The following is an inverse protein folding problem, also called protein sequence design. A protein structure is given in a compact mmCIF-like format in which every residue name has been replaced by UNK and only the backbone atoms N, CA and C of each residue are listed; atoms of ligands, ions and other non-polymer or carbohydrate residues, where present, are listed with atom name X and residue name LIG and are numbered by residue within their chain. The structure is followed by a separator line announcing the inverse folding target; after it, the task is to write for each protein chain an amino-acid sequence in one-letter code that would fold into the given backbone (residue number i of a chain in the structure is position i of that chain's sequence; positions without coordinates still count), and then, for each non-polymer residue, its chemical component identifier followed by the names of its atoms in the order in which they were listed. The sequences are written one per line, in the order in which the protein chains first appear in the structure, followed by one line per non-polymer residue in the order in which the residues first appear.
data_IF_437402191419
#
_entry.id   IF_437402191419
#
_cell.length_a   1.000
_cell.length_b   1.000
_cell.length_c   1.000
_cell.angle_alpha   90.00
_cell.angle_beta   90.00
_cell.angle_gamma   90.00
#
_symmetry.space_group_name_H-M   'P 1'
#
loop_
_entity.id
_entity.type
_entity.pdbx_description
1 polymer ?
#
# COMPACT_ATOMS: atom_id res chain seq x y z
N UNK A 1 -23.41 -5.82 -18.93
CA UNK A 1 -23.81 -6.44 -18.03
C UNK A 1 -22.66 -5.65 -16.89
N UNK A 2 -22.81 -5.57 -15.93
CA UNK A 2 -22.04 -5.03 -14.38
C UNK A 2 -21.05 -5.91 -14.39
N UNK A 3 -20.42 -5.97 -13.63
CA UNK A 3 -19.37 -7.13 -13.39
C UNK A 3 -19.45 -6.18 -11.37
N UNK A 4 -20.25 -5.39 -11.25
CA UNK A 4 -20.88 -4.80 -10.10
C UNK A 4 -21.95 -5.90 -9.11
N UNK A 5 -22.43 -7.14 -9.73
CA UNK A 5 -22.88 -8.03 -9.07
C UNK A 5 -23.08 -8.64 -7.90
N UNK A 6 -21.53 -8.72 -7.63
CA UNK A 6 -21.49 -9.41 -6.14
C UNK A 6 -21.16 -8.63 -5.14
N UNK A 7 -21.87 -8.56 -4.12
CA UNK A 7 -21.86 -8.02 -2.82
C UNK A 7 -21.32 -8.82 -1.80
N UNK A 8 -19.98 -8.62 -1.37
CA UNK A 8 -19.38 -9.85 -0.35
C UNK A 8 -19.14 -8.94 1.16
N UNK A 9 -19.22 -8.97 2.74
CA UNK A 9 -18.10 -8.42 3.58
C UNK A 9 -17.76 -9.63 3.87
N UNK A 10 -15.96 -9.36 4.14
CA UNK A 10 -15.22 -10.06 5.12
C UNK A 10 -15.28 -10.06 6.23
N UNK A 11 -15.32 -11.10 7.18
CA UNK A 11 -15.10 -10.90 8.32
C UNK A 11 -14.24 -9.48 9.31
N UNK A 12 -14.97 -8.89 9.55
CA UNK A 12 -14.26 -7.85 10.40
C UNK A 12 -13.32 -8.19 11.01
N UNK A 13 -11.94 -7.36 11.00
CA UNK A 13 -11.06 -7.58 11.65
C UNK A 13 -10.36 -6.59 12.53
N UNK A 14 -10.22 -6.51 14.15
CA UNK A 14 -10.30 -5.88 15.32
C UNK A 14 -8.55 -6.04 14.88
N UNK A 15 -7.73 -4.35 15.30
CA UNK A 15 -6.60 -3.94 15.23
C UNK A 15 -6.30 -3.05 15.95
N UNK A 16 -5.57 -3.48 16.53
CA UNK A 16 -4.41 -2.50 17.87
C UNK A 16 -2.62 -2.90 17.20
N UNK A 17 -2.02 -1.53 17.98
CA UNK A 17 -0.61 -2.04 17.83
C UNK A 17 0.12 -0.74 19.07
N UNK A 18 1.16 -0.83 19.46
CA UNK A 18 2.33 -0.40 20.32
C UNK A 18 3.13 0.43 19.49
N UNK A 19 3.65 1.65 20.33
CA UNK A 19 4.88 2.30 19.98
C UNK A 19 5.80 1.44 18.85
N UNK A 20 5.98 0.29 19.37
CA UNK A 20 7.09 -0.78 18.72
C UNK A 20 6.61 -1.21 17.48
N UNK A 21 5.90 -1.61 17.02
CA UNK A 21 5.12 -1.87 15.76
C UNK A 21 4.83 -0.68 15.01
N UNK A 22 5.34 0.43 15.21
CA UNK A 22 5.32 1.67 14.51
C UNK A 22 6.86 2.17 13.78
N UNK A 23 7.56 2.14 14.67
CA UNK A 23 9.01 1.87 15.16
C UNK A 23 9.59 0.90 14.18
N UNK A 24 9.18 -0.14 14.03
CA UNK A 24 9.40 -1.51 13.12
C UNK A 24 9.04 -1.32 11.83
N UNK A 25 7.79 -0.83 12.02
CA UNK A 25 7.60 -0.59 10.61
C UNK A 25 8.12 0.57 9.87
N UNK A 26 8.42 2.06 10.32
CA UNK A 26 9.39 2.70 10.28
C UNK A 26 10.96 2.33 9.70
N UNK A 27 11.27 1.39 10.62
CA UNK A 27 12.92 0.72 10.17
C UNK A 27 12.69 -0.49 8.71
N UNK A 28 11.33 -0.86 9.02
CA UNK A 28 11.61 -1.99 7.76
C UNK A 28 11.23 -1.51 6.34
N UNK A 29 10.47 -0.62 6.14
CA UNK A 29 10.56 0.55 5.39
C UNK A 29 12.09 1.67 4.61
N UNK A 30 12.55 1.48 5.79
CA UNK A 30 13.88 2.10 5.35
C UNK A 30 13.87 3.54 5.54
N UNK A 31 13.20 4.03 6.69
CA UNK A 31 13.32 5.79 7.10
C UNK A 31 14.52 5.45 7.53
N UNK A 32 15.59 7.00 6.92
CA UNK A 32 17.04 6.99 7.42
C UNK A 32 16.61 7.49 8.99
N UNK A 33 17.80 7.71 9.78
CA UNK A 33 18.52 8.41 10.89
C UNK A 33 18.04 9.97 10.64
N UNK A 34 18.22 10.45 9.92
CA UNK A 34 17.84 11.71 9.33
C UNK A 34 16.43 12.44 9.89
N UNK A 35 15.18 11.03 9.87
CA UNK A 35 14.30 11.39 10.42
C UNK A 35 13.85 10.71 11.73
N UNK A 36 14.46 10.87 13.06
CA UNK A 36 14.05 10.69 14.08
C UNK A 36 12.63 10.85 14.86
N UNK A 37 12.22 11.81 14.23
CA UNK A 37 10.56 11.63 14.39
C UNK A 37 9.83 10.20 14.01
N UNK A 38 10.49 9.76 13.14
CA UNK A 38 10.00 8.41 13.22
C UNK A 38 10.52 6.67 14.11
N UNK A 39 11.86 7.28 14.19
CA UNK A 39 12.52 5.77 14.41
C UNK A 39 13.05 6.32 16.19
N UNK A 40 12.82 6.83 16.72
CA UNK A 40 12.19 7.54 18.25
C UNK A 40 11.65 7.97 19.28
N UNK A 41 10.87 6.99 19.80
CA UNK A 41 9.54 7.64 20.50
C UNK A 41 9.75 8.29 21.33
N UNK A 42 11.25 8.70 21.95
CA UNK A 42 11.27 10.05 22.77
C UNK A 42 11.36 11.59 22.08
N UNK A 43 11.18 11.30 20.85
CA UNK A 43 11.58 12.69 20.03
C UNK A 43 10.25 13.67 19.84
N UNK A 44 10.26 14.86 20.63
CA UNK A 44 9.01 15.63 20.98
C UNK A 44 8.18 15.77 19.82
N UNK A 45 8.54 15.18 18.29
CA UNK A 45 7.49 15.39 17.00
C UNK A 45 7.50 13.90 16.69
N UNK A 46 7.39 12.87 17.69
CA UNK A 46 6.95 11.81 17.13
C UNK A 46 5.99 11.34 16.63
N UNK A 47 5.81 10.68 15.60
CA UNK A 47 4.38 10.64 14.38
C UNK A 47 5.00 9.28 13.70
N UNK A 48 3.54 8.98 13.32
CA UNK A 48 3.45 7.28 12.63
C UNK A 48 3.41 7.69 11.05
N UNK A 49 4.18 6.58 10.39
CA UNK A 49 4.04 7.38 8.64
C UNK A 49 2.54 6.73 8.43
N UNK A 50 2.50 7.59 7.34
CA UNK A 50 0.81 7.64 6.63
C UNK A 50 0.64 6.08 6.21
N UNK A 51 1.35 5.43 6.00
CA UNK A 51 1.23 4.33 5.32
C UNK A 51 1.20 2.86 5.85
N UNK A 52 1.50 3.22 7.51
CA UNK A 52 1.51 2.29 8.54
C UNK A 52 -0.22 1.16 8.33
N UNK A 53 -1.38 2.08 7.93
CA UNK A 53 -2.67 1.41 7.91
C UNK A 53 -2.67 -0.13 7.62
N UNK A 54 -1.68 -0.19 6.40
CA UNK A 54 -2.06 -1.05 5.28
C UNK A 54 -0.92 -2.35 5.81
N UNK A 55 -0.71 -2.35 6.77
CA UNK A 55 -0.13 -3.50 7.63
C UNK A 55 -1.24 -4.03 8.67
N UNK A 56 -2.12 -3.18 8.73
CA UNK A 56 -2.84 -3.67 10.11
C UNK A 56 -3.90 -4.75 9.53
N UNK A 57 -4.01 -5.03 8.63
CA UNK A 57 -5.04 -5.96 7.57
C UNK A 57 -4.22 -7.11 7.87
N UNK A 58 -2.90 -7.23 7.99
CA UNK A 58 -1.99 -8.33 8.11
C UNK A 58 -1.61 -8.53 9.60
N UNK A 59 -1.54 -7.66 10.69
CA UNK A 59 -1.39 -7.71 11.83
C UNK A 59 -2.32 -8.10 12.90
N UNK A 60 -3.43 -7.42 12.70
CA UNK A 60 -4.79 -7.60 13.22
C UNK A 60 -4.20 -7.01 14.72
N UNK A 61 -4.79 -7.91 15.77
CA UNK A 61 -4.45 -7.64 17.38
C UNK A 61 -3.22 -8.63 17.63
N UNK A 62 -2.54 -9.09 16.93
CA UNK A 62 -1.24 -10.15 17.42
C UNK A 62 0.14 -9.41 17.73
N UNK A 63 0.67 -9.75 18.76
CA UNK A 63 1.65 -9.43 18.97
C UNK A 63 2.91 -10.55 19.14
N UNK A 64 2.75 -11.88 18.42
CA UNK A 64 3.76 -12.50 18.05
C UNK A 64 3.53 -12.70 16.34
N UNK A 65 3.71 -13.99 15.54
CA UNK A 65 3.84 -14.47 15.01
C UNK A 65 2.58 -14.48 14.13
N UNK A 66 1.89 -13.66 12.98
CA UNK A 66 1.01 -14.20 12.47
C UNK A 66 1.02 -15.47 11.26
N UNK A 67 0.29 -16.51 11.71
CA UNK A 67 0.14 -17.40 10.87
C UNK A 67 -0.52 -17.06 9.61
N UNK A 68 0.47 -16.87 8.82
CA UNK A 68 -0.04 -16.91 6.60
C UNK A 68 -1.19 -17.82 6.28
N UNK A 69 -0.95 -19.15 7.30
CA UNK A 69 -1.72 -19.96 6.26
C UNK A 69 -2.87 -20.09 7.02
N UNK A 70 -3.28 -19.82 7.55
CA UNK A 70 -5.09 -19.77 8.65
C UNK A 70 -5.62 -18.32 7.93
N UNK A 71 -4.29 -17.13 7.74
CA UNK A 71 -5.24 -16.07 7.58
C UNK A 71 -6.01 -15.75 6.22
N UNK A 72 -6.88 -15.10 6.13
CA UNK A 72 -8.24 -14.95 5.47
C UNK A 72 -8.13 -14.34 3.86
N UNK A 73 -8.22 -14.80 2.84
CA UNK A 73 -7.50 -14.01 1.27
C UNK A 73 -8.58 -13.50 0.74
N UNK A 74 -8.76 -12.60 -0.09
CA UNK A 74 -9.37 -12.02 -0.98
C UNK A 74 -10.10 -13.02 -2.11
N UNK A 75 -9.30 -14.13 -2.34
CA UNK A 75 -9.69 -15.00 -2.72
C UNK A 75 -10.69 -16.33 -2.17
N UNK A 76 -10.82 -15.57 -0.93
CA UNK A 76 -11.27 -17.41 -0.04
C UNK A 76 -13.32 -16.92 0.06
N UNK A 77 -13.42 -16.45 -0.69
CA UNK A 77 -14.79 -15.99 -1.65
C UNK A 77 -15.44 -17.52 -2.29
N UNK A 78 -16.62 -17.48 -1.71
CA UNK A 78 -17.58 -18.44 -2.17
C UNK A 78 -19.14 -18.13 -2.35
N UNK A 79 -18.97 -17.87 -3.77
CA UNK A 79 -20.28 -17.33 -4.44
C UNK A 79 -20.44 -17.90 -6.01
N UNK A 80 -22.30 -17.55 -6.22
CA UNK A 80 -22.47 -18.47 -6.99
C UNK A 80 -21.73 -17.97 -8.55
N UNK A 81 -21.34 -19.44 -9.21
CA UNK A 81 -20.44 -18.71 -10.56
C UNK A 81 -19.38 -18.26 -10.55
N UNK A 82 -18.99 -18.34 -9.15
CA UNK A 82 -17.23 -17.49 -8.84
C UNK A 82 -16.43 -18.96 -8.76
N UNK A 83 -15.27 -19.38 -9.53
CA UNK A 83 -14.60 -20.84 -9.18
C UNK A 83 -14.25 -20.55 -8.18
N UNK A 84 -13.58 -21.94 -7.44
CA UNK A 84 -12.42 -21.67 -6.48
C UNK A 84 -11.18 -21.47 -7.11
N UNK A 85 -10.31 -20.52 -6.19
CA UNK A 85 -9.01 -19.80 -7.07
C UNK A 85 -8.07 -21.02 -5.94
N UNK A 86 -7.03 -21.37 -6.88
CA UNK A 86 -5.70 -21.58 -6.49
C UNK A 86 -4.73 -21.07 -6.05
N UNK A 87 -4.42 -20.44 -4.34
CA UNK A 87 -3.83 -19.50 -3.87
C UNK A 87 -2.72 -19.08 -4.14
N UNK A 88 -1.98 -20.06 -4.96
CA UNK A 88 -0.62 -19.90 -4.94
C UNK A 88 -0.58 -19.52 -6.13
N UNK A 89 -1.12 -19.29 -7.16
CA UNK A 89 -0.90 -18.59 -8.16
C UNK A 89 -1.79 -16.69 -8.17
N UNK A 90 -1.61 -16.72 -6.88
CA UNK A 90 -1.95 -15.48 -6.61
C UNK A 90 -1.12 -13.92 -6.25
N UNK A 91 -1.31 -12.76 -7.13
CA UNK A 91 -0.31 -12.01 -6.40
C UNK A 91 -1.15 -10.58 -6.69
N UNK A 92 -0.15 -9.36 -5.82
CA UNK A 92 -0.97 -8.70 -5.79
C UNK A 92 -0.82 -7.70 -7.24
N UNK A 93 -1.89 -6.73 -7.35
CA UNK A 93 -2.12 -6.21 -8.88
C UNK A 93 -1.79 -4.88 -8.25
N UNK A 94 -2.46 -4.38 -7.40
CA UNK A 94 -2.22 -2.66 -7.23
C UNK A 94 -3.11 -2.46 -5.62
N UNK A 95 -2.52 -1.20 -5.39
CA UNK A 95 -2.51 -0.79 -3.61
C UNK A 95 -2.91 1.03 -4.17
N UNK A 96 -3.73 1.69 -3.58
CA UNK A 96 -4.38 2.89 -3.15
C UNK A 96 -4.29 3.02 -1.55
N UNK A 97 -3.94 3.46 -0.89
CA UNK A 97 -4.46 4.58 0.39
C UNK A 97 -5.02 5.53 0.07
N UNK A 98 -6.20 6.06 1.13
CA UNK A 98 -6.88 6.90 1.01
C UNK A 98 -6.83 7.41 2.50
N UNK A 99 -6.18 8.44 3.02
CA UNK A 99 -5.86 9.03 4.15
C UNK A 99 -6.83 10.09 4.72
N UNK A 100 -7.63 10.01 6.19
CA UNK A 100 -8.82 10.50 6.27
C UNK A 100 -8.41 11.75 7.60
N UNK A 101 -7.67 10.77 8.22
CA UNK A 101 -7.02 11.32 9.42
C UNK A 101 -5.78 10.84 10.32
N UNK A 102 -4.95 11.61 10.68
CA UNK A 102 -3.37 11.09 11.47
C UNK A 102 -3.98 10.14 12.57
N UNK A 103 -3.00 8.86 12.60
CA UNK A 103 -2.82 7.92 13.61
C UNK A 103 -2.13 8.39 14.61
N UNK A 104 -2.84 8.15 15.87
CA UNK A 104 -1.79 7.87 17.05
C UNK A 104 -0.72 6.79 17.02
N UNK A 105 0.29 7.23 17.91
CA UNK A 105 1.22 6.60 17.94
C UNK A 105 1.03 5.33 18.87
N UNK A 106 0.23 5.16 19.61
CA UNK A 106 -0.81 4.06 20.37
C UNK A 106 -2.33 4.63 20.21
N UNK A 107 -3.30 3.62 19.87
CA UNK A 107 -4.75 3.93 20.08
C UNK A 107 -4.63 3.95 21.45
N UNK A 108 -6.00 5.10 21.65
CA UNK A 108 -6.38 5.43 22.90
C UNK A 108 -7.35 3.91 23.31
N UNK A 109 -7.29 4.03 24.64
CA UNK A 109 -8.12 3.33 25.57
C UNK A 109 -9.65 3.05 24.85
N UNK A 110 -10.00 3.79 25.07
CA UNK A 110 -11.65 4.22 24.67
C UNK A 110 -11.90 3.63 23.19
N UNK A 111 -10.75 3.67 22.38
CA UNK A 111 -10.68 3.26 20.83
C UNK A 111 -11.42 1.86 20.31
N UNK A 112 -12.35 1.42 19.69
CA UNK A 112 -12.54 0.22 19.15
C UNK A 112 -12.19 0.37 17.98
N UNK A 113 -10.82 -0.18 17.34
CA UNK A 113 -10.46 -0.21 16.18
C UNK A 113 -10.81 -1.04 15.31
N UNK A 114 -11.04 -1.53 13.97
CA UNK A 114 -11.03 -2.10 13.21
C UNK A 114 -10.96 -2.08 11.62
N UNK A 115 -10.45 -3.55 10.87
CA UNK A 115 -10.91 -3.18 9.68
C UNK A 115 -11.86 -4.08 8.98
N UNK A 116 -12.52 -2.93 8.56
CA UNK A 116 -13.99 -3.78 7.75
C UNK A 116 -13.72 -3.36 6.20
N UNK A 117 -13.99 -5.19 5.75
CA UNK A 117 -13.56 -5.01 4.16
C UNK A 117 -14.52 -5.60 3.53
N UNK A 118 -14.76 -5.03 2.10
CA UNK A 118 -15.87 -5.88 0.90
C UNK A 118 -15.09 -5.96 -0.13
N UNK A 119 -15.72 -6.83 -0.55
CA UNK A 119 -15.36 -7.04 -2.58
C UNK A 119 -15.98 -5.71 -3.28
N UNK A 120 -15.52 -5.48 -3.77
CA UNK A 120 -15.62 -3.83 -4.60
C UNK A 120 -15.85 -4.22 -6.32
N UNK A 121 -14.96 -5.07 -6.38
CA UNK A 121 -15.24 -6.26 -8.01
C UNK A 121 -14.40 -7.59 -7.84
N UNK A 122 -15.06 -8.55 -9.17
CA UNK A 122 -14.44 -10.07 -9.21
C UNK A 122 -14.65 -9.85 -10.38
N UNK A 123 -13.30 -9.92 -11.08
CA UNK A 123 -13.42 -9.34 -12.82
C UNK A 123 -12.87 -10.71 -13.43
N UNK A 124 -13.29 -11.21 -14.76
CA UNK A 124 -12.70 -11.91 -15.66
C UNK A 124 -11.99 -11.54 -16.76
N UNK A 125 -10.65 -11.43 -16.30
CA UNK A 125 -9.73 -11.26 -17.80
C UNK A 125 -9.48 -12.08 -18.74
N UNK A 126 -9.95 -13.22 -18.79
CA UNK A 126 -9.78 -14.32 -19.57
C UNK A 126 -8.26 -15.24 -19.48
N UNK A 127 -7.68 -14.99 -20.17
CA UNK A 127 -6.56 -16.32 -19.73
C UNK A 127 -5.76 -15.91 -18.88
N UNK A 128 -5.80 -14.12 -18.78
CA UNK A 128 -4.87 -13.75 -17.75
C UNK A 128 -4.95 -13.94 -16.24
N UNK A 129 -6.31 -14.13 -16.10
CA UNK A 129 -6.75 -14.74 -15.12
C UNK A 129 -7.90 -14.14 -14.03
N UNK A 130 -8.87 -13.73 -13.04
CA UNK A 130 -9.02 -13.29 -12.62
C UNK A 130 -9.13 -11.88 -11.25
N UNK A 131 -9.45 -10.78 -11.80
CA UNK A 131 -8.62 -9.63 -10.88
C UNK A 131 -10.24 -9.45 -9.86
N UNK A 132 -9.95 -9.51 -8.79
CA UNK A 132 -10.42 -9.38 -7.38
C UNK A 132 -10.32 -8.15 -6.33
N UNK A 133 -11.03 -7.01 -6.66
CA UNK A 133 -10.47 -6.10 -5.48
C UNK A 133 -11.37 -5.91 -4.85
N UNK A 134 -10.99 -5.26 -3.05
CA UNK A 134 -11.29 -5.07 -2.49
C UNK A 134 -11.36 -3.90 -1.71
N UNK A 135 -12.42 -2.90 -1.08
CA UNK A 135 -12.37 -1.83 0.00
C UNK A 135 -12.03 -2.09 1.16
N UNK A 136 -11.04 -1.91 2.15
CA UNK A 136 -10.41 -2.15 3.67
C UNK A 136 -10.65 -0.60 4.17
N UNK A 137 -11.56 -0.55 5.35
CA UNK A 137 -11.61 0.21 5.83
C UNK A 137 -11.08 0.32 7.06
N UNK A 138 -10.15 0.89 7.81
CA UNK A 138 -9.76 1.36 9.62
C UNK A 138 -10.69 2.27 10.10
N UNK A 139 -11.45 1.64 10.79
CA UNK A 139 -12.64 2.44 11.76
C UNK A 139 -12.39 2.69 12.85
N UNK A 140 -12.80 3.24 13.68
CA UNK A 140 -12.98 3.41 14.92
C UNK A 140 -14.42 2.74 15.65
N UNK A 141 -15.09 2.00 16.05
CA UNK A 141 -16.38 1.53 15.59
C UNK A 141 -16.97 2.76 17.13
N UNK A 142 -16.32 2.92 18.07
CA UNK A 142 -16.85 3.68 19.24
C UNK A 142 -17.31 4.98 18.84
N UNK A 143 -16.67 5.69 17.71
CA UNK A 143 -17.15 6.75 17.07
C UNK A 143 -17.39 7.42 15.69
N UNK A 144 -17.65 5.86 15.06
CA UNK A 144 -17.86 5.81 13.67
C UNK A 144 -16.75 6.74 12.61
N UNK A 145 -15.40 7.10 13.27
CA UNK A 145 -14.49 7.71 12.76
C UNK A 145 -14.01 6.67 11.64
N UNK A 146 -13.34 7.00 10.45
CA UNK A 146 -12.99 6.77 9.14
C UNK A 146 -11.48 7.11 9.34
N UNK A 147 -10.08 6.79 9.22
CA UNK A 147 -8.56 6.80 9.75
C UNK A 147 -8.38 6.64 8.32
N UNK A 148 -8.82 5.71 7.53
CA UNK A 148 -7.97 4.87 6.13
C UNK A 148 -9.29 4.24 5.08
N UNK A 149 -8.41 4.69 4.19
CA UNK A 149 -9.36 3.33 2.90
C UNK A 149 -8.57 2.70 1.96
N UNK A 150 -8.27 1.54 2.21
CA UNK A 150 -7.35 0.89 1.14
C UNK A 150 -8.38 0.47 0.25
N UNK A 151 -7.48 0.43 -0.73
CA UNK A 151 -8.64 -0.53 -2.13
C UNK A 151 -7.02 -1.14 -2.70
N UNK A 152 -7.37 -2.51 -2.72
CA UNK A 152 -6.19 -3.19 -2.89
C UNK A 152 -6.69 -4.25 -3.86
N UNK A 153 -6.53 -4.96 -5.15
CA UNK A 153 -6.41 -5.42 -6.02
C UNK A 153 -5.30 -6.95 -5.86
N UNK A 154 -6.20 -8.02 -6.19
CA UNK A 154 -5.19 -9.64 -6.36
C UNK A 154 -5.71 -10.13 -7.78
N UNK A 155 -4.57 -10.71 -8.59
CA UNK A 155 -4.96 -11.14 -9.54
C UNK A 155 -4.61 -12.87 -9.20
N UNK A 156 -5.64 -13.73 -9.52
CA UNK A 156 -5.75 -14.99 -9.85
C UNK A 156 -5.03 -15.12 -11.03
N UNK A 157 -3.36 -15.65 -11.14
CA UNK A 157 -2.64 -15.85 -12.82
C UNK A 157 -3.26 -17.20 -13.11
N UNK A 158 -4.04 -16.52 -14.36
CA UNK A 158 -4.73 -17.93 -15.37
C UNK A 158 -5.75 -18.57 -15.09
N UNK A 159 -6.51 -18.28 -13.72
CA UNK A 159 -7.72 -18.44 -13.52
C UNK A 159 -8.96 -17.38 -13.63
N UNK A 160 -9.09 -17.02 -15.25
CA UNK A 160 -9.88 -16.69 -15.67
C UNK A 160 -10.72 -17.75 -16.39
N UNK A 161 -11.82 -16.98 -17.69
CA UNK A 161 -12.58 -17.95 -18.75
C UNK A 161 -13.75 -18.30 -18.07
N UNK A 162 -13.86 -18.14 -16.55
CA UNK A 162 -15.53 -18.64 -16.26
C UNK A 162 -16.76 -17.94 -16.65
N UNK A 163 -16.17 -16.91 -17.61
CA UNK A 163 -17.49 -16.11 -18.48
C UNK A 163 -18.12 -15.13 -17.57
N UNK A 164 -17.12 -14.64 -16.74
CA UNK A 164 -17.47 -13.32 -15.80
C UNK A 164 -17.43 -12.07 -16.55
N UNK A 165 -17.90 -10.85 -16.27
CA UNK A 165 -17.72 -9.43 -16.39
C UNK A 165 -15.98 -9.26 -16.40
N UNK A 166 -15.57 -8.28 -17.72
CA UNK A 166 -14.32 -7.93 -17.86
C UNK A 166 -13.79 -7.08 -16.72
N UNK A 167 -14.98 -5.92 -16.51
CA UNK A 167 -15.03 -4.97 -15.60
C UNK A 167 -14.72 -3.63 -15.87
N UNK A 168 -14.09 -2.48 -15.49
CA UNK A 168 -14.08 -1.51 -16.27
C UNK A 168 -12.65 -1.44 -16.09
N UNK A 169 -12.13 -0.37 -17.27
CA UNK A 169 -10.54 -0.04 -17.68
C UNK A 169 -10.38 0.86 -15.76
N UNK A 170 -9.40 0.42 -15.85
CA UNK A 170 -8.78 1.07 -14.23
C UNK A 170 -8.23 2.48 -14.92
N UNK A 171 -8.04 3.72 -14.03
CA UNK A 171 -7.88 4.53 -14.36
C UNK A 171 -6.22 4.57 -14.70
N UNK A 172 -5.62 5.21 -15.84
CA UNK A 172 -3.88 5.19 -15.82
C UNK A 172 -3.52 7.12 -15.35
N UNK A 173 -1.87 6.48 -14.70
CA UNK A 173 -1.35 7.88 -14.89
C UNK A 173 -0.21 7.41 -15.19
N UNK A 174 0.20 7.63 -16.58
CA UNK A 174 1.19 7.62 -17.43
C UNK A 174 1.95 8.83 -16.52
N UNK A 175 3.53 8.20 -16.60
CA UNK A 175 4.67 9.62 -16.10
C UNK A 175 5.11 10.27 -17.70
N UNK A 176 4.92 11.58 -17.64
CA UNK A 176 5.42 12.15 -19.32
C UNK A 176 6.71 11.25 -19.81
N UNK A 177 6.76 11.20 -20.81
CA UNK A 177 7.75 10.11 -21.41
C UNK A 177 9.07 11.01 -21.97
N UNK A 178 8.75 12.72 -21.54
CA UNK A 178 9.91 13.17 -22.40
C UNK A 178 10.50 14.39 -21.42
N UNK A 179 10.62 14.25 -20.14
CA UNK A 179 10.69 15.18 -18.93
C UNK A 179 11.55 14.18 -18.17
N UNK A 180 12.69 14.68 -18.01
CA UNK A 180 13.86 13.84 -16.93
C UNK A 180 12.89 14.28 -15.63
N UNK A 181 12.53 13.65 -14.93
CA UNK A 181 11.95 13.37 -13.09
C UNK A 181 12.50 14.54 -12.82
N UNK A 182 11.54 14.97 -11.62
CA UNK A 182 11.98 16.73 -11.19
C UNK A 182 12.72 16.05 -9.32
N UNK A 183 12.27 14.53 -9.35
CA UNK A 183 12.77 13.95 -8.04
C UNK A 183 13.27 12.74 -8.30
N UNK A 184 14.22 11.95 -7.89
CA UNK A 184 14.85 10.49 -8.30
C UNK A 184 15.42 10.40 -6.19
N UNK A 185 14.67 9.83 -6.08
CA UNK A 185 15.45 8.26 -4.69
C UNK A 185 15.53 6.93 -5.16
N UNK A 186 16.70 6.42 -4.35
CA UNK A 186 17.44 5.55 -5.04
C UNK A 186 17.58 4.53 -3.40
N UNK A 187 16.93 3.74 -2.96
CA UNK A 187 16.81 2.64 -2.29
C UNK A 187 17.48 1.35 -2.38
N UNK A 188 18.40 0.84 -1.81
CA UNK A 188 19.54 -0.11 -2.11
C UNK A 188 18.31 -1.30 -1.24
N UNK A 189 17.72 -2.52 -1.22
CA UNK A 189 17.20 -3.62 -0.46
C UNK A 189 18.67 -4.44 -0.48
N UNK A 190 18.60 -5.04 0.87
CA UNK A 190 19.57 -6.19 1.58
C UNK A 190 18.63 -7.54 1.42
N UNK A 191 19.94 -9.26 1.49
CA UNK A 191 19.26 -10.02 1.56
C UNK A 191 18.16 -9.96 3.27
N UNK A 192 18.66 -9.32 4.08
CA UNK A 192 17.34 -8.83 5.70
C UNK A 192 16.51 -7.93 4.90
N UNK A 193 16.18 -7.28 4.24
CA UNK A 193 14.96 -6.48 3.66
C UNK A 193 13.57 -7.21 4.02
N UNK A 194 13.11 -8.39 3.36
CA UNK A 194 12.14 -9.19 3.01
C UNK A 194 12.16 -10.01 4.90
N UNK A 195 12.73 -10.72 5.35
CA UNK A 195 12.95 -10.86 6.74
C UNK A 195 12.64 -10.07 8.07
N UNK A 196 13.03 -8.60 7.71
CA UNK A 196 12.57 -7.54 8.47
C UNK A 196 11.21 -7.33 8.50
N UNK A 197 10.69 -7.10 6.93
CA UNK A 197 9.28 -6.48 6.36
C UNK A 197 8.39 -7.10 6.87
N UNK A 198 8.49 -8.36 6.48
CA UNK A 198 7.56 -9.39 7.32
C UNK A 198 7.28 -9.41 8.93
N UNK A 199 8.01 -8.77 9.73
CA UNK A 199 7.82 -8.91 11.25
C UNK A 199 6.51 -7.87 11.11
N UNK A 200 6.51 -7.24 10.24
CA UNK A 200 4.74 -6.01 9.95
C UNK A 200 3.71 -6.82 9.77
N UNK A 201 3.65 -8.32 9.60
CA UNK A 201 2.56 -9.09 9.95
C UNK A 201 2.15 -9.79 8.59
N UNK A 202 2.47 -9.49 7.31
CA UNK A 202 2.81 -10.62 6.21
C UNK A 202 3.82 -11.92 6.06
N UNK A 203 3.85 -13.12 7.01
CA UNK A 203 4.55 -13.75 7.04
C UNK A 203 4.38 -14.80 5.81
N UNK A 204 3.98 -14.51 4.87
CA UNK A 204 4.18 -15.37 3.62
C UNK A 204 5.42 -16.36 3.03
N UNK A 205 5.57 -17.18 3.06
CA UNK A 205 6.79 -17.99 3.18
C UNK A 205 7.59 -17.45 1.80
N UNK A 206 6.60 -17.30 0.41
CA UNK A 206 7.60 -16.75 -0.67
C UNK A 206 8.19 -15.25 -0.55
N UNK A 207 8.49 -14.78 0.90
CA UNK A 207 9.17 -13.54 0.92
C UNK A 207 10.46 -13.99 2.20
N UNK A 208 10.28 -15.37 2.28
CA UNK A 208 11.52 -15.82 3.41
C UNK A 208 12.22 -17.04 3.26
N UNK A 209 11.49 -18.01 2.44
CA UNK A 209 12.03 -19.34 1.68
C UNK A 209 12.35 -19.26 0.54
N UNK A 210 13.73 -19.69 -0.32
CA UNK A 210 13.63 -19.57 -1.40
C UNK A 210 13.08 -20.68 -2.60
N UNK A 211 12.62 -22.11 -1.94
CA UNK A 211 11.74 -23.12 -2.72
C UNK A 211 10.46 -22.28 -3.21
N UNK A 212 9.66 -21.56 -2.64
CA UNK A 212 8.02 -21.54 -2.36
C UNK A 212 8.39 -20.55 -4.31
N UNK A 213 9.42 -20.02 -4.30
CA UNK A 213 9.48 -18.75 -5.01
C UNK A 213 9.72 -19.53 -6.60
N UNK A 214 10.81 -20.67 -6.40
CA UNK A 214 11.11 -21.48 -7.04
C UNK A 214 10.08 -22.49 -8.03
N UNK A 215 9.07 -22.88 -6.80
CA UNK A 215 8.15 -23.58 -7.20
C UNK A 215 7.27 -22.58 -8.46
N UNK A 216 7.27 -21.10 -7.91
CA UNK A 216 5.84 -20.37 -8.68
C UNK A 216 7.02 -19.59 -9.69
N UNK A 217 8.50 -20.02 -9.69
CA UNK A 217 9.02 -19.41 -11.33
C UNK A 217 9.57 -18.57 -11.19
N UNK A 218 10.01 -18.07 -9.99
CA UNK A 218 10.52 -16.46 -9.86
C UNK A 218 11.94 -16.85 -9.27
N UNK A 219 12.44 -17.68 -9.27
CA UNK A 219 13.88 -18.19 -9.20
C UNK A 219 14.35 -18.31 -7.51
N UNK A 220 13.58 -17.37 -6.40
CA UNK A 220 13.97 -17.43 -5.54
C UNK A 220 13.26 -16.79 -4.28
N UNK A 221 13.98 -16.16 -3.46
CA UNK A 221 12.53 -14.95 -2.64
C UNK A 221 12.63 -13.28 -3.15
N UNK A 222 11.46 -13.30 -3.22
CA UNK A 222 11.13 -11.90 -3.91
C UNK A 222 10.53 -11.53 -2.64
N UNK A 223 11.02 -9.72 -2.37
CA UNK A 223 10.28 -8.93 -1.59
C UNK A 223 8.76 -8.70 -1.62
N UNK A 224 8.41 -8.22 -0.82
CA UNK A 224 7.46 -7.69 -0.19
C UNK A 224 6.59 -6.58 -1.68
N UNK A 225 6.36 -6.64 -2.32
CA UNK A 225 5.05 -5.73 -3.57
C UNK A 225 4.77 -4.45 -2.44
N UNK A 226 4.45 -4.88 -1.58
CA UNK A 226 3.92 -3.42 -0.23
C UNK A 226 4.96 -2.77 0.29
N UNK A 227 6.23 -3.66 0.96
CA UNK A 227 7.47 -3.15 1.06
C UNK A 227 7.77 -2.10 0.23
N UNK A 228 8.22 -2.57 -1.23
CA UNK A 228 8.55 -1.33 -2.31
C UNK A 228 7.72 -0.06 -2.50
N UNK A 229 6.42 -0.36 -2.35
CA UNK A 229 5.29 0.34 -2.15
C UNK A 229 5.36 1.70 -0.92
N UNK A 230 5.92 0.84 0.20
CA UNK A 230 5.89 1.67 1.23
C UNK A 230 7.16 2.42 1.36
N UNK A 231 8.62 2.49 0.23
CA UNK A 231 9.63 2.33 0.53
C UNK A 231 9.05 4.19 -0.57
N UNK A 232 8.49 3.70 -1.61
CA UNK A 232 7.98 4.83 -2.33
C UNK A 232 7.52 5.94 -2.35
N UNK A 233 6.61 5.49 -1.29
CA UNK A 233 5.57 6.46 -0.29
C UNK A 233 6.41 7.45 -0.23
N UNK A 234 7.60 6.90 1.13
CA UNK A 234 8.53 7.75 1.86
C UNK A 234 9.21 8.53 0.69
N UNK A 235 9.54 7.97 -0.14
CA UNK A 235 10.42 8.75 -1.22
C UNK A 235 9.68 10.05 -1.71
N UNK A 236 8.02 9.74 -2.64
CA UNK A 236 7.45 10.80 -2.25
C UNK A 236 7.20 11.63 -1.22
N UNK A 237 6.82 11.42 -0.21
CA UNK A 237 6.28 12.24 1.13
C UNK A 237 7.89 13.25 1.15
N UNK A 238 9.63 12.27 1.13
CA UNK A 238 10.37 13.13 1.68
C UNK A 238 10.47 14.18 0.54
N UNK A 239 10.49 14.13 -0.54
CA UNK A 239 10.68 14.99 -1.86
C UNK A 239 9.97 16.02 -1.62
N UNK A 240 8.57 15.68 -1.35
CA UNK A 240 7.67 17.05 -1.46
C UNK A 240 7.70 18.30 -0.52
N UNK A 241 8.67 17.32 1.11
CA UNK A 241 8.65 18.19 2.37
C UNK A 241 7.85 17.57 2.97
N UNK A 242 6.86 16.97 2.65
CA UNK A 242 5.37 16.43 3.37
C UNK A 242 5.44 15.61 4.77
N UNK A 243 7.22 15.59 5.22
CA UNK A 243 7.61 14.69 6.59
C UNK A 243 8.01 16.17 7.45
N UNK A 244 8.13 17.14 7.01
CA UNK A 244 8.39 18.71 7.84
C UNK A 244 7.52 18.81 9.11
N UNK A 245 6.40 18.40 8.77
CA UNK A 245 5.10 19.18 9.58
C UNK A 245 5.01 18.15 10.17
N UNK A 246 4.88 17.37 11.34
CA UNK A 246 4.19 16.42 11.86
C UNK A 246 3.01 16.69 12.37
N UNK A 247 1.82 15.13 12.25
CA UNK A 247 0.58 15.06 12.30
C UNK A 247 -0.41 15.91 11.75
N UNK A 248 0.11 16.72 10.43
CA UNK A 248 -0.94 16.73 9.11
C UNK A 248 -0.64 15.92 8.48
N UNK A 249 -2.02 15.04 8.33
CA UNK A 249 -2.28 14.20 6.87
C UNK A 249 -1.91 14.92 5.61
N UNK A 250 -0.37 15.21 5.33
CA UNK A 250 -0.41 15.62 4.27
C UNK A 250 -0.47 15.03 2.93
N UNK A 251 -0.43 13.97 3.10
CA UNK A 251 -0.36 12.17 1.87
C UNK A 251 -2.17 12.53 2.19
N UNK A 252 -2.51 12.98 1.18
CA UNK A 252 -4.32 12.74 0.84
C UNK A 252 -4.70 10.88 0.53
N UNK A 253 -3.99 10.96 -0.74
CA UNK A 253 -3.99 9.71 -1.45
C UNK A 253 -2.27 9.56 -2.19
N UNK A 254 -2.48 7.94 -1.63
CA UNK A 254 -1.07 7.66 -2.44
C UNK A 254 -1.60 5.80 -3.47
N UNK A 255 -1.31 5.88 -4.50
CA UNK A 255 -1.58 4.33 -5.55
C UNK A 255 -0.23 4.23 -6.09
N UNK A 256 -0.09 3.13 -6.42
CA UNK A 256 0.76 2.17 -7.70
C UNK A 256 -0.15 0.72 -7.74
N UNK A 257 0.50 0.72 -9.02
CA UNK A 257 0.35 -0.97 -9.46
C UNK A 257 1.43 -1.78 -9.54
N UNK A 258 1.29 -3.02 -8.93
CA UNK A 258 2.61 -4.01 -8.81
C UNK A 258 3.06 -4.12 -10.38
N UNK A 259 4.26 -4.43 -10.82
CA UNK A 259 4.28 -4.23 -12.50
C UNK A 259 5.61 -5.91 -12.39
N UNK A 260 6.50 -5.67 -11.45
CA UNK A 260 7.27 -7.05 -11.89
C UNK A 260 7.96 -7.27 -9.97
N UNK A 261 8.27 -7.98 -10.43
CA UNK A 261 9.13 -8.62 -9.31
C UNK A 261 10.37 -7.93 -8.39
N UNK A 262 10.59 -7.57 -7.23
CA UNK A 262 11.94 -6.92 -6.77
C UNK A 262 12.60 -8.48 -6.15
N UNK A 263 13.66 -8.13 -6.29
CA UNK A 263 14.65 -9.59 -5.10
C UNK A 263 15.65 -8.46 -4.33
N UNK A 264 15.93 -9.48 -3.36
CA UNK A 264 16.77 -8.76 -2.47
C UNK A 264 18.27 -8.71 -2.86
N UNK A 265 18.46 -7.49 -2.84
CA UNK A 265 20.09 -6.76 -3.28
C UNK A 265 19.57 -5.70 -4.78
N UNK A 266 18.02 -5.99 -5.10
CA UNK A 266 17.87 -5.06 -5.89
C UNK A 266 18.10 -3.31 -5.55
N UNK A 267 18.31 -2.50 -6.52
CA UNK A 267 18.26 -0.84 -6.39
C UNK A 267 17.24 -0.37 -7.10
N UNK A 268 16.24 0.21 -5.70
CA UNK A 268 14.93 0.82 -6.65
C UNK A 268 15.13 1.65 -6.25
N UNK A 269 15.09 2.82 -7.69
CA UNK A 269 14.88 3.86 -7.98
C UNK A 269 13.79 4.53 -8.51
N UNK A 270 13.45 4.81 -7.28
CA UNK A 270 11.76 5.82 -7.64
C UNK A 270 11.92 7.55 -8.06
N UNK A 271 11.61 7.62 -9.05
CA UNK A 271 11.24 8.67 -9.78
C UNK A 271 10.05 9.57 -10.57
N UNK A 272 10.18 10.51 -10.08
CA UNK A 272 9.09 11.57 -9.64
C UNK A 272 8.37 12.77 -10.97
N UNK A 273 7.81 13.43 -10.91
CA UNK A 273 7.67 14.17 -11.77
C UNK A 273 5.85 15.06 -11.02
N UNK A 274 6.29 16.01 -10.44
CA UNK A 274 5.33 16.95 -10.16
C UNK A 274 4.60 17.39 -11.25
N UNK A 275 3.14 17.60 -11.33
CA UNK A 275 2.25 17.69 -12.29
C UNK A 275 1.90 19.08 -12.08
N UNK A 276 1.51 20.23 -12.89
CA UNK A 276 0.98 21.37 -12.55
C UNK A 276 -0.61 20.88 -11.57
N UNK A 277 -0.87 21.76 -10.80
CA UNK A 277 -1.25 21.85 -9.61
C UNK A 277 -2.95 21.81 -10.20
N UNK A 278 -3.21 20.37 -9.91
CA UNK A 278 -4.87 20.21 -10.64
C UNK A 278 -5.85 20.49 -9.71
N UNK A 279 -7.43 20.68 -9.91
CA UNK A 279 -8.61 20.72 -8.74
C UNK A 279 -8.64 19.12 -9.08
N UNK A 280 -8.69 19.72 -7.29
CA UNK A 280 -9.29 17.82 -6.75
C UNK A 280 -10.46 17.98 -6.86
N UNK A 281 -11.56 16.39 -6.60
CA UNK A 281 -12.66 16.22 -6.61
C UNK A 281 -13.40 17.31 -5.78
N UNK A 282 -13.10 18.32 -4.61
CA UNK A 282 -13.40 18.86 -4.26
C UNK A 282 -13.13 20.26 -4.59
N UNK A 283 -12.78 20.74 -5.71
CA UNK A 283 -11.93 22.08 -6.28
C UNK A 283 -11.11 22.55 -5.63
N UNK A 284 -10.26 22.04 -4.67
CA UNK A 284 -8.97 22.75 -3.86
C UNK A 284 -7.76 22.18 -4.73
N UNK A 285 -6.90 23.40 -4.75
CA UNK A 285 -5.60 23.24 -5.41
C UNK A 285 -4.89 21.82 -4.80
N UNK A 286 -4.92 20.84 -5.77
CA UNK A 286 -4.03 19.23 -5.00
C UNK A 286 -2.46 19.27 -5.80
N UNK A 287 -1.76 19.27 -4.91
CA UNK A 287 -0.41 19.16 -5.58
C UNK A 287 -0.02 17.67 -5.68
N UNK A 288 -0.01 17.16 -7.51
CA UNK A 288 -0.05 15.89 -7.77
C UNK A 288 1.20 15.24 -8.26
N UNK A 289 1.83 14.34 -7.38
CA UNK A 289 3.16 13.68 -8.11
C UNK A 289 2.93 12.25 -8.87
N UNK A 290 3.24 12.29 -9.85
CA UNK A 290 3.21 11.21 -10.55
C UNK A 290 4.55 10.15 -10.47
N UNK A 291 4.82 9.15 -10.17
CA UNK A 291 6.07 8.04 -10.43
C UNK A 291 6.27 6.99 -11.00
N UNK A 292 7.17 6.07 -10.42
CA UNK A 292 7.48 4.87 -11.23
C UNK A 292 8.84 4.70 -10.45
N UNK A 293 8.49 3.31 -10.34
CA UNK A 293 10.47 2.18 -9.48
C UNK A 293 10.55 1.77 -10.48
N UNK A 294 11.84 1.39 -10.97
CA UNK A 294 12.28 0.95 -11.21
C UNK A 294 13.66 0.12 -10.30
N UNK A 295 13.89 -1.35 -10.87
CA UNK A 295 15.16 -1.59 -10.58
C UNK A 295 16.31 -1.24 -11.12
N UNK A 296 17.89 -1.46 -10.62
CA UNK A 296 18.87 -1.72 -11.44
C UNK A 296 18.97 -1.86 -12.86
N UNK A 297 18.34 -2.21 -13.46
CA UNK A 297 18.46 -3.46 -14.84
C UNK A 297 17.62 -2.22 -15.92
N UNK A 298 16.49 -0.99 -15.02
CA UNK A 298 15.54 -0.51 -15.63
C UNK A 298 14.21 -1.30 -15.44
N UNK A 299 14.11 -2.44 -15.36
CA UNK A 299 12.67 -3.10 -14.85
C UNK A 299 12.25 -2.15 -14.54
N UNK A 300 10.65 -2.05 -14.41
CA UNK A 300 9.45 -1.14 -13.87
C UNK A 300 9.07 -2.59 -12.53
N UNK A 301 8.99 -2.19 -11.78
CA UNK A 301 8.52 -2.59 -10.45
C UNK A 301 6.81 -2.05 -9.99
N UNK A 302 7.14 -0.78 -10.11
CA UNK A 302 5.84 0.05 -9.86
C UNK A 302 5.28 0.88 -10.52
N UNK A 303 4.16 0.42 -11.58
CA UNK A 303 3.53 1.18 -12.23
C UNK A 303 2.87 2.31 -12.30
N UNK A 304 2.39 3.33 -12.98
CA UNK A 304 1.25 4.01 -12.91
C UNK A 304 0.97 4.43 -11.36
N UNK A 305 2.56 5.44 -10.76
CA UNK A 305 2.02 5.88 -9.38
C UNK A 305 1.19 7.03 -9.19
N UNK A 306 0.80 7.18 -8.39
CA UNK A 306 0.31 8.85 -8.13
C UNK A 306 0.26 8.87 -7.00
N UNK A 307 0.64 10.60 -6.03
CA UNK A 307 0.13 10.82 -4.69
C UNK A 307 -0.38 11.86 -4.88
N UNK A 308 -1.40 12.57 -3.75
CA UNK A 308 -2.07 13.46 -3.90
C UNK A 308 -1.81 14.06 -2.50
N UNK A 309 -1.31 15.47 -2.55
CA UNK A 309 -1.41 16.18 -1.05
C UNK A 309 -2.28 17.55 -1.16
N UNK A 310 -2.48 17.78 0.08
CA UNK A 310 -3.33 18.54 0.70
C UNK A 310 -2.74 19.58 0.37
N UNK A 311 -3.26 20.71 -0.29
CA UNK A 311 -2.60 22.59 -0.27
C UNK A 311 -2.48 22.36 1.21
N UNK A 312 -1.12 23.24 1.14
CA UNK A 312 -0.59 24.18 2.48
C UNK A 312 -0.83 25.54 1.75
N UNK A 313 -2.69 25.49 2.82
CA UNK A 313 -2.79 27.57 2.51
C UNK A 313 -1.39 27.96 2.85
N UNK A 314 -0.90 28.73 2.03
CA UNK A 314 0.26 29.96 2.49
C UNK A 314 -1.24 31.16 3.66
N UNK A 315 -0.82 31.19 4.61
CA UNK A 315 -0.99 31.70 5.84
C UNK A 315 -1.13 33.04 5.33
N UNK A 316 -1.76 33.83 5.08
CA UNK A 316 -2.49 35.12 5.25
C UNK A 316 -1.32 35.90 5.21
N UNK A 317 -0.14 36.46 4.56
CA UNK A 317 0.59 37.59 5.18
C UNK A 317 -0.37 38.48 5.43
N UNK A 318 -0.61 38.62 6.83
CA UNK A 318 -0.91 40.21 7.15
C UNK A 318 -0.06 40.96 6.68
N UNK A 319 -0.59 41.65 6.05
CA UNK A 319 0.66 43.24 5.09
C UNK A 319 0.11 44.01 6.70
N UNK A 320 1.45 44.31 6.84
CA UNK A 320 1.99 45.48 7.93
C UNK A 320 0.96 45.85 9.12
#
# INVERSE_FOLDING_TARGET
MDGGQYKYHYPDKDVTWLKRDTLLFHLSIGIPTTHLQYLYEGHPAYDVFPTFPTVLAYKGTEQDIVDYRTMGKPTDIHLPGIPKFDRSRVVDAHKRIILHKPLAAIPAKHQSLAIQQELTGIYDKGLSGTLIETASYLVDRSSGSRYATIIGAVMARGQGGWGGSRGPSLATFPVPATTQPDYVHVYQTTHQTPLLFRLNGDYNPLHAEPSHGRQMGLGGVVIHGLFTWNVAAYAVCEATGALKIPTAVRLKDFQARFASPVYPGDALTTQMWEMAHGTGAEGHKERIILFTVRNQDGTVVLSNGRALFRSTSKGSSAKM
#
